data_IF_904865067254
#
_entry.id   IF_904865067254
#
_cell.length_a   1.000
_cell.length_b   1.000
_cell.length_c   1.000
_cell.angle_alpha   90.00
_cell.angle_beta   90.00
_cell.angle_gamma   90.00
#
_symmetry.space_group_name_H-M   'P 1'
#
loop_
_entity.id
_entity.type
_entity.pdbx_description
1 polymer ?
#
# COMPACT_ATOMS: atom_id res chain seq x y z
N UNK A 1 -8.75 -7.18 -9.27
CA UNK A 1 -9.11 -5.90 -8.67
C UNK A 1 -8.15 -4.90 -8.24
N UNK A 2 -8.01 -3.56 -8.33
CA UNK A 2 -6.71 -2.53 -7.33
C UNK A 2 -5.81 -2.03 -8.53
N UNK A 3 -5.80 -2.62 -9.57
CA UNK A 3 -5.26 -2.47 -10.93
C UNK A 3 -5.33 -0.95 -11.21
N UNK A 4 -6.60 -0.37 -11.45
CA UNK A 4 -7.20 1.03 -12.06
C UNK A 4 -6.38 1.79 -11.46
N UNK A 5 -5.99 1.91 -10.15
CA UNK A 5 -5.39 3.47 -9.44
C UNK A 5 -4.11 3.05 -10.20
N UNK A 6 -2.73 2.02 -10.56
CA UNK A 6 -2.10 2.39 -11.33
C UNK A 6 -1.75 3.10 -13.07
N UNK A 7 -3.41 3.20 -13.58
CA UNK A 7 -3.54 3.60 -14.74
C UNK A 7 -3.12 5.13 -14.36
N UNK A 8 -3.58 5.68 -12.82
CA UNK A 8 -3.66 7.21 -12.57
C UNK A 8 -2.23 7.55 -12.07
N UNK A 9 -1.87 6.84 -11.06
CA UNK A 9 -0.82 6.96 -10.11
C UNK A 9 0.58 5.80 -11.16
N UNK A 10 1.14 6.54 -11.66
CA UNK A 10 2.54 5.95 -12.32
C UNK A 10 3.59 6.58 -13.10
N UNK A 11 4.56 6.73 -13.35
CA UNK A 11 5.70 7.38 -13.90
C UNK A 11 6.09 6.67 -15.33
N UNK A 12 6.59 7.25 -16.00
CA UNK A 12 7.92 6.69 -17.28
C UNK A 12 8.94 6.32 -16.65
N UNK A 13 9.48 5.06 -16.44
CA UNK A 13 11.02 4.98 -15.92
C UNK A 13 12.01 4.63 -16.88
N UNK A 14 12.94 5.01 -17.08
CA UNK A 14 13.89 4.10 -18.50
C UNK A 14 14.88 2.90 -17.37
N UNK A 15 14.54 1.96 -17.93
CA UNK A 15 15.37 0.48 -17.39
C UNK A 15 16.17 0.22 -18.15
N UNK A 16 17.66 0.31 -17.72
CA UNK A 16 18.27 -0.34 -17.79
C UNK A 16 18.45 -1.84 -18.32
N UNK A 17 19.65 -2.47 -18.98
CA UNK A 17 19.91 -3.65 -18.99
C UNK A 17 20.59 -4.23 -17.21
N UNK A 18 20.99 -5.34 -17.06
CA UNK A 18 21.30 -5.64 -15.72
C UNK A 18 22.63 -6.34 -16.02
N UNK A 19 22.95 -6.45 -17.08
CA UNK A 19 24.40 -6.47 -17.61
C UNK A 19 25.27 -5.38 -17.80
N UNK A 20 26.70 -5.01 -17.55
CA UNK A 20 27.38 -3.90 -17.62
C UNK A 20 27.24 -3.78 -18.30
N UNK A 21 27.61 -4.53 -19.48
CA UNK A 21 28.37 -4.42 -20.86
C UNK A 21 27.43 -3.79 -21.80
N UNK A 22 26.14 -4.05 -21.95
CA UNK A 22 24.82 -4.04 -22.08
C UNK A 22 24.55 -2.35 -22.04
N UNK A 23 24.18 -1.90 -23.24
CA UNK A 23 23.80 -0.48 -23.17
C UNK A 23 22.44 -0.30 -23.34
N UNK A 24 21.23 -1.54 -23.35
CA UNK A 24 20.16 -1.51 -23.87
C UNK A 24 19.22 -0.76 -22.94
N UNK A 25 18.40 -0.01 -23.34
CA UNK A 25 17.46 0.90 -22.12
C UNK A 25 15.87 0.80 -22.92
N UNK A 26 14.93 0.24 -22.29
CA UNK A 26 13.41 0.75 -22.16
C UNK A 26 13.08 1.44 -21.38
N UNK A 27 11.78 2.22 -22.05
CA UNK A 27 10.91 3.01 -21.14
C UNK A 27 9.96 2.62 -21.07
N UNK A 28 9.43 2.02 -19.83
CA UNK A 28 8.30 1.42 -19.13
C UNK A 28 7.53 2.33 -17.98
N UNK A 29 6.02 2.56 -18.04
CA UNK A 29 5.28 2.71 -17.17
C UNK A 29 5.19 1.84 -15.98
N UNK A 30 5.61 2.45 -14.65
CA UNK A 30 5.92 1.75 -13.46
C UNK A 30 5.01 2.50 -12.36
N UNK A 31 3.98 1.77 -12.18
CA UNK A 31 2.77 2.10 -10.90
C UNK A 31 3.67 3.04 -9.83
N UNK A 32 3.19 3.66 -9.54
CA UNK A 32 3.74 4.86 -8.29
C UNK A 32 3.17 3.55 -6.72
N UNK A 33 3.97 4.33 -6.07
CA UNK A 33 4.13 3.77 -4.70
C UNK A 33 2.38 4.01 -4.09
N UNK A 34 1.65 4.56 -3.82
CA UNK A 34 -0.03 4.50 -3.88
C UNK A 34 -0.94 3.73 -5.03
N UNK A 35 -0.67 3.61 -6.03
CA UNK A 35 -1.41 2.50 -6.46
C UNK A 35 -0.95 1.11 -6.31
N UNK A 36 0.24 0.67 -6.16
CA UNK A 36 0.97 -0.56 -4.96
C UNK A 36 0.60 -0.69 -4.13
N UNK A 37 0.30 0.17 -3.36
CA UNK A 37 -0.35 0.07 -1.82
C UNK A 37 -1.68 -0.34 -1.97
N UNK A 38 -2.73 0.12 -2.74
CA UNK A 38 -3.83 0.06 -3.26
C UNK A 38 -4.04 -1.66 -3.63
N UNK A 39 -2.58 -1.89 -4.55
CA UNK A 39 -3.14 -2.99 -5.63
C UNK A 39 -2.63 -4.01 -4.52
N UNK A 40 -1.70 -4.03 -3.63
CA UNK A 40 -1.32 -4.96 -2.31
C UNK A 40 -2.62 -5.11 -0.80
N UNK A 41 -3.14 -4.41 -0.50
CA UNK A 41 -3.96 -4.68 0.01
C UNK A 41 -5.36 -5.26 -0.63
N UNK A 42 -5.89 -4.65 -1.48
CA UNK A 42 -6.66 -5.76 -2.58
C UNK A 42 -6.37 -7.06 -2.64
N UNK A 43 -4.91 -7.35 -2.68
CA UNK A 43 -4.64 -8.62 -2.85
C UNK A 43 -4.70 -9.36 -1.56
N UNK A 44 -4.82 -8.93 -0.46
CA UNK A 44 -4.58 -9.23 1.24
C UNK A 44 -5.70 -9.62 1.31
N UNK A 45 -6.96 -8.41 1.26
CA UNK A 45 -8.29 -8.28 1.22
C UNK A 45 -8.77 -9.65 0.72
N UNK A 46 -8.30 -9.64 -0.56
CA UNK A 46 -9.44 -10.82 -1.28
C UNK A 46 -8.85 -12.19 -0.77
N UNK A 47 -7.46 -12.25 -0.55
CA UNK A 47 -7.45 -13.48 -0.05
C UNK A 47 -7.91 -13.88 1.46
N UNK A 48 -7.76 -12.89 2.31
CA UNK A 48 -8.69 -13.17 4.22
C UNK A 48 -9.94 -13.54 2.83
N UNK A 49 -10.45 -12.91 2.36
CA UNK A 49 -12.03 -13.16 2.56
C UNK A 49 -12.22 -14.40 1.21
N UNK A 50 -11.70 -15.09 0.65
CA UNK A 50 -11.93 -15.86 -0.41
C UNK A 50 -11.23 -16.84 -0.24
N UNK A 51 -9.88 -16.84 -0.37
CA UNK A 51 -9.01 -17.65 0.01
C UNK A 51 -7.76 -17.77 1.65
N UNK A 52 -8.28 -17.83 2.61
CA UNK A 52 -7.21 -17.40 3.51
C UNK A 52 -5.72 -18.43 3.71
N UNK A 53 -6.15 -19.81 3.25
CA UNK A 53 -4.52 -20.54 2.76
C UNK A 53 -3.77 -19.56 1.95
N UNK A 54 -4.40 -18.83 1.32
CA UNK A 54 -3.51 -18.22 0.63
C UNK A 54 -2.59 -16.75 1.10
N UNK A 55 -3.33 -16.27 1.92
CA UNK A 55 -2.32 -15.45 2.87
C UNK A 55 -1.03 -15.96 3.27
N UNK A 56 0.04 -14.52 2.56
CA UNK A 56 1.30 -14.64 2.78
C UNK A 56 2.31 -13.77 3.72
N UNK A 57 2.89 -13.55 5.32
CA UNK A 57 3.78 -12.83 5.27
C UNK A 57 3.83 -11.49 5.26
N UNK A 58 5.23 -12.13 3.77
CA UNK A 58 5.70 -11.49 2.87
C UNK A 58 4.75 -10.02 2.21
N UNK A 59 3.48 -10.47 1.45
CA UNK A 59 2.15 -9.70 0.60
C UNK A 59 1.79 -8.39 2.53
N UNK A 60 1.41 -9.22 3.28
CA UNK A 60 1.67 -7.73 4.61
C UNK A 60 2.98 -6.99 4.69
N UNK A 61 4.11 -7.90 4.72
CA UNK A 61 5.34 -7.49 4.73
C UNK A 61 5.49 -6.49 3.81
N UNK A 62 4.93 -6.28 2.68
CA UNK A 62 5.27 -5.22 1.24
C UNK A 62 4.32 -4.03 1.54
N UNK A 63 3.60 -4.40 2.23
CA UNK A 63 2.66 -3.32 2.48
C UNK A 63 3.33 -2.26 3.98
N UNK A 64 4.06 -3.16 4.60
CA UNK A 64 4.52 -2.65 5.79
C UNK A 64 5.61 -1.50 5.14
N UNK A 65 6.75 -2.14 4.19
CA UNK A 65 7.60 -1.72 3.75
C UNK A 65 7.77 -0.10 3.11
N UNK A 66 5.87 -0.05 1.85
CA UNK A 66 5.11 0.89 1.53
C UNK A 66 5.38 2.60 2.60
N UNK A 67 4.94 1.80 3.62
CA UNK A 67 4.13 2.59 4.88
C UNK A 67 5.66 3.19 5.10
N UNK A 68 6.62 2.01 5.51
CA UNK A 68 8.04 3.13 6.37
C UNK A 68 8.68 3.47 5.10
N UNK A 69 8.91 3.48 3.67
CA UNK A 69 9.64 3.99 2.67
C UNK A 69 9.72 5.28 2.26
N UNK A 70 7.78 5.37 2.06
CA UNK A 70 7.23 6.42 1.49
C UNK A 70 6.69 7.47 2.64
N UNK A 71 7.19 8.57 2.42
CA UNK A 71 6.51 9.80 3.40
C UNK A 71 5.23 9.53 3.44
N UNK A 72 4.56 9.77 4.90
CA UNK A 72 3.14 9.73 4.79
C UNK A 72 2.11 10.43 4.25
N UNK A 73 2.42 11.52 4.36
CA UNK A 73 2.28 13.04 3.09
C UNK A 73 1.43 12.72 2.08
N UNK A 74 3.25 11.92 1.04
CA UNK A 74 3.11 11.98 -0.04
C UNK A 74 2.08 10.32 -0.38
N UNK A 75 1.95 9.91 0.70
CA UNK A 75 1.03 8.56 0.13
C UNK A 75 -0.32 9.22 -0.09
N UNK A 76 -0.64 10.01 1.12
CA UNK A 76 -2.26 10.78 1.51
C UNK A 76 -2.54 11.57 0.19
N UNK A 77 -1.35 12.54 0.01
CA UNK A 77 -1.92 13.19 -1.28
C UNK A 77 -2.26 12.54 -2.64
N UNK A 78 -1.78 11.48 -2.62
CA UNK A 78 -1.92 10.75 -3.91
C UNK A 78 -3.40 9.82 -3.56
N UNK A 79 -3.59 9.53 -2.59
CA UNK A 79 -4.82 8.51 -2.49
C UNK A 79 -5.98 9.40 -2.63
N UNK A 80 -5.45 10.85 -2.31
CA UNK A 80 -7.09 11.82 -1.97
C UNK A 80 -7.49 11.42 -3.49
N UNK A 81 -6.32 12.29 -4.54
CA UNK A 81 -6.64 12.00 -6.30
C UNK A 81 -7.06 11.10 -6.40
N UNK A 82 -6.61 9.71 -6.12
CA UNK A 82 -7.23 8.58 -6.63
C UNK A 82 -8.51 8.01 -5.85
N UNK A 83 -9.10 8.93 -5.03
CA UNK A 83 -10.45 8.53 -4.43
C UNK A 83 -11.02 9.76 -5.06
N UNK A 84 -11.09 11.29 -5.63
CA UNK A 84 -11.77 11.52 -6.66
C UNK A 84 -11.87 11.28 -7.88
N UNK A 85 -11.06 10.10 -8.35
CA UNK A 85 -11.28 9.50 -9.91
C UNK A 85 -12.46 8.33 -10.00
N UNK A 86 -12.90 8.80 -11.28
CA UNK A 86 -13.81 7.90 -11.40
C UNK A 86 -13.65 6.52 -11.75
N UNK A 87 -12.24 6.01 -12.24
CA UNK A 87 -11.91 4.79 -12.47
C UNK A 87 -11.65 4.15 -11.11
N UNK A 88 -10.68 4.76 -10.72
CA UNK A 88 -9.60 4.62 -9.23
C UNK A 88 -10.75 4.36 -8.06
N UNK A 89 -11.34 5.62 -8.36
CA UNK A 89 -11.93 6.06 -6.33
C UNK A 89 -12.70 5.11 -5.85
N UNK A 90 -13.47 3.89 -6.50
CA UNK A 90 -14.10 2.88 -5.50
C UNK A 90 -13.23 1.82 -5.19
N UNK A 91 -11.84 1.33 -5.97
CA UNK A 91 -10.98 0.41 -5.93
C UNK A 91 -10.31 1.03 -4.14
N UNK A 92 -9.86 2.51 -4.31
CA UNK A 92 -9.14 2.86 -3.72
C UNK A 92 -10.24 3.08 -2.17
N UNK A 93 -10.82 3.48 -2.26
CA UNK A 93 -11.34 3.13 -0.94
C UNK A 93 -12.26 2.24 -0.03
N UNK A 94 -11.83 1.01 -1.22
CA UNK A 94 -12.20 -0.17 -0.69
C UNK A 94 -10.73 -0.69 0.01
N UNK A 95 -9.75 -0.18 -0.97
CA UNK A 95 -8.36 -0.57 0.05
C UNK A 95 -7.92 0.19 1.05
N UNK A 96 -8.67 1.22 1.15
CA UNK A 96 -8.62 2.02 3.15
C UNK A 96 -9.04 1.06 3.82
N UNK A 97 -10.19 0.66 3.31
CA UNK A 97 -11.30 -0.03 3.92
C UNK A 97 -9.90 -1.78 4.86
N UNK A 98 -9.65 -1.99 3.96
CA UNK A 98 -8.49 -2.91 4.20
C UNK A 98 -7.30 -3.00 4.88
N UNK A 99 -6.77 -1.49 4.87
CA UNK A 99 -5.85 -1.20 5.29
C UNK A 99 -6.32 -1.24 6.91
N UNK A 100 -7.24 -0.05 7.17
CA UNK A 100 -7.95 -0.40 8.66
C UNK A 100 -8.15 -1.87 9.27
N UNK A 101 -8.68 -2.52 8.40
CA UNK A 101 -9.38 -3.35 9.27
C UNK A 101 -7.87 -4.75 9.07
N UNK A 102 -7.10 -4.47 8.49
CA UNK A 102 -6.02 -5.51 8.35
C UNK A 102 -4.69 -4.99 8.96
N UNK A 103 -4.51 -3.59 9.44
CA UNK A 103 -3.43 -2.60 9.77
C UNK A 103 -3.54 -1.92 10.83
N UNK A 104 -4.71 -1.55 11.19
CA UNK A 104 -5.33 -0.26 12.11
C UNK A 104 -4.88 -0.67 13.96
N UNK A 105 -4.66 -1.75 14.10
CA UNK A 105 -4.15 -2.10 15.01
C UNK A 105 -3.11 -3.25 15.56
N UNK A 106 -2.22 -3.20 16.64
CA UNK A 106 -0.81 -3.53 16.46
C UNK A 106 -1.19 -5.53 16.32
N UNK A 107 -2.18 -5.74 16.85
CA UNK A 107 -2.63 -7.38 17.30
C UNK A 107 -3.79 -7.58 15.62
N UNK A 108 -3.64 -6.80 14.85
CA UNK A 108 -4.75 -6.92 13.50
C UNK A 108 -3.71 -8.06 12.62
N UNK A 109 -4.40 -9.12 12.07
CA UNK A 109 -4.01 -9.76 11.02
C UNK A 109 -2.85 -9.88 10.49
N UNK A 110 -2.87 -8.31 9.46
CA UNK A 110 -1.94 -7.93 8.79
C UNK A 110 -0.72 -7.06 9.59
N UNK A 111 -0.75 -6.54 10.38
CA UNK A 111 0.09 -5.97 11.34
C UNK A 111 0.78 -7.22 11.82
N UNK A 112 0.57 -8.20 12.40
CA UNK A 112 0.60 -9.25 12.58
C UNK A 112 1.71 -10.45 11.72
N UNK A 113 1.20 -10.39 10.22
CA UNK A 113 2.01 -10.96 9.81
C UNK A 113 3.19 -10.47 9.18
N UNK A 114 2.93 -9.01 8.90
CA UNK A 114 4.43 -8.75 9.04
C UNK A 114 5.56 -8.14 9.89
N UNK A 115 5.04 -8.64 11.12
CA UNK A 115 5.81 -8.94 12.05
C UNK A 115 6.86 -10.17 12.04
N UNK A 116 5.35 -11.25 11.15
CA UNK A 116 6.38 -12.41 11.21
C UNK A 116 7.14 -12.53 10.25
N UNK A 117 7.42 -11.75 9.30
CA UNK A 117 8.16 -11.56 8.55
C UNK A 117 9.28 -11.20 8.91
N UNK A 118 9.42 -10.40 9.75
CA UNK A 118 11.10 -10.12 10.32
C UNK A 118 11.84 -10.75 11.17
N UNK A 119 10.59 -12.22 11.77
CA UNK A 119 11.19 -13.17 12.51
C UNK A 119 12.70 -13.10 12.77
N UNK A 120 13.51 -13.53 11.59
CA UNK A 120 14.75 -14.03 11.45
C UNK A 120 15.59 -12.94 11.36
N UNK A 121 15.12 -11.38 11.52
CA UNK A 121 16.27 -10.20 11.00
C UNK A 121 15.86 -9.34 12.07
N UNK A 122 14.62 -8.76 12.59
CA UNK A 122 14.07 -7.90 13.67
C UNK A 122 13.24 -8.43 14.61
N UNK A 123 12.59 -7.39 15.30
CA UNK A 123 11.45 -7.73 16.54
C UNK A 123 10.53 -7.70 15.77
N UNK A 124 9.58 -9.01 15.38
CA UNK A 124 8.32 -8.90 15.00
C UNK A 124 7.44 -7.89 15.79
N UNK A 125 7.56 -7.67 17.32
CA UNK A 125 6.56 -6.95 17.74
C UNK A 125 6.21 -5.73 17.19
N UNK A 126 7.90 -4.78 17.21
CA UNK A 126 8.01 -3.41 16.55
C UNK A 126 7.83 -3.34 15.60
N UNK A 127 8.17 -3.93 14.62
CA UNK A 127 7.26 -4.08 13.15
C UNK A 127 5.92 -4.00 13.19
N UNK A 128 5.28 -4.55 14.30
CA UNK A 128 3.40 -4.78 13.89
C UNK A 128 2.83 -3.69 14.60
N UNK A 129 3.85 -3.12 15.83
CA UNK A 129 3.57 -1.88 16.11
C UNK A 129 3.63 -0.42 15.29
N UNK A 130 4.87 -0.18 14.45
CA UNK A 130 5.19 0.43 13.67
C UNK A 130 4.10 0.51 12.21
N UNK A 131 3.73 -0.46 11.67
CA UNK A 131 2.89 -0.92 11.03
C UNK A 131 1.49 -0.55 10.88
N UNK A 132 0.80 -0.38 12.34
CA UNK A 132 -0.45 -0.07 12.75
C UNK A 132 -0.37 1.30 13.01
N UNK A 133 0.84 2.21 13.79
CA UNK A 133 1.18 3.82 13.61
C UNK A 133 0.95 4.61 12.25
N UNK A 134 1.93 4.32 11.56
CA UNK A 134 1.74 4.49 9.89
C UNK A 134 0.39 3.98 9.22
N UNK A 135 -0.56 2.72 9.47
CA UNK A 135 -1.24 2.48 8.76
C UNK A 135 -2.59 3.59 9.47
N UNK A 136 -2.60 3.90 10.49
CA UNK A 136 -3.00 4.97 11.71
C UNK A 136 -2.94 6.59 10.75
N UNK A 137 -1.72 6.50 10.79
CA UNK A 137 -1.44 7.82 10.40
C UNK A 137 -1.69 8.40 8.97
N UNK A 138 -1.69 7.34 7.98
CA UNK A 138 -1.97 7.43 6.47
C UNK A 138 -3.56 7.63 6.81
N UNK A 139 -4.46 6.72 7.20
CA UNK A 139 -5.21 7.18 7.15
C UNK A 139 -6.33 8.04 8.23
N UNK A 140 -5.84 8.77 9.04
CA UNK A 140 -6.14 9.99 9.20
C UNK A 140 -5.66 11.38 8.39
N UNK A 141 -4.53 11.11 7.61
CA UNK A 141 -4.04 11.86 6.95
C UNK A 141 -5.25 12.49 5.67
N UNK A 142 -5.63 11.54 4.66
CA UNK A 142 -6.72 11.18 3.93
C UNK A 142 -8.21 11.46 4.17
N UNK A 143 -8.17 11.29 5.52
CA UNK A 143 -9.81 11.61 6.48
C UNK A 143 -9.63 12.99 6.48
N UNK A 144 -8.70 13.56 6.70
CA UNK A 144 -8.29 14.95 7.19
C UNK A 144 -8.48 15.87 6.45
N UNK A 145 -8.32 16.14 5.09
CA UNK A 145 -8.90 16.31 4.08
C UNK A 145 -10.49 16.95 3.58
N UNK A 146 -11.69 16.19 3.89
CA UNK A 146 -12.65 16.55 3.84
C UNK A 146 -13.28 17.37 5.01
N UNK A 147 -12.56 18.69 4.77
CA UNK A 147 -13.03 19.95 5.35
C UNK A 147 -14.04 19.93 5.52
N UNK A 148 -14.88 20.50 6.70
CA UNK A 148 -16.83 20.80 6.75
C UNK A 148 -17.16 21.68 5.49
N UNK A 149 -18.29 20.89 4.84
CA UNK A 149 -18.78 21.39 3.74
C UNK A 149 -19.58 22.27 4.34
N UNK A 150 -18.87 23.60 4.68
CA UNK A 150 -20.09 24.55 4.78
C UNK A 150 -20.95 25.02 4.05
N UNK A 151 -22.68 24.90 4.74
CA UNK A 151 -23.77 24.95 4.73
C UNK A 151 -23.74 26.72 4.29
#
# INVERSE_FOLDING_TARGET
>A
MGLEAAIIDNEVMTIRALAADDDRTVDARVAGPSALLVAKLHKLGERREKAPARLMDKDAYDVYRLLVTVPTQVLATTLDRLLEDDLAGGVTCQALGYLDEMFGAFDSVGAFMAGRAEELVGDPAVVSAACAALAGDLLTSVAGDVGPTSE
#
